data_IF_625389087168
#
_entry.id   IF_625389087168
#
_cell.length_a   1.000
_cell.length_b   1.000
_cell.length_c   1.000
_cell.angle_alpha   90.00
_cell.angle_beta   90.00
_cell.angle_gamma   90.00
#
_symmetry.space_group_name_H-M   'P 1'
#
loop_
_entity.id
_entity.type
_entity.pdbx_description
1 polymer ?
#
# COMPACT_ATOMS: atom_id res chain seq x y z
N UNK A 1 16.96 -4.48 27.72
CA UNK A 1 16.88 -5.83 27.64
C UNK A 1 15.83 -5.92 26.30
N UNK A 2 16.09 -7.18 25.70
CA UNK A 2 15.78 -7.56 24.36
C UNK A 2 14.43 -8.96 24.49
N UNK A 3 13.36 -8.00 24.16
CA UNK A 3 12.51 -9.55 23.93
C UNK A 3 12.64 -9.92 23.08
N UNK A 4 12.87 -11.16 23.01
CA UNK A 4 12.93 -12.60 21.89
C UNK A 4 10.75 -13.31 21.95
N UNK A 5 10.61 -12.80 21.11
CA UNK A 5 9.48 -13.59 20.35
C UNK A 5 9.90 -14.82 19.90
N UNK A 6 9.89 -15.73 20.28
CA UNK A 6 9.75 -17.46 20.06
C UNK A 6 8.50 -17.82 19.33
N UNK A 7 8.74 -17.83 18.01
CA UNK A 7 7.38 -18.48 17.27
C UNK A 7 7.02 -20.21 17.25
N UNK A 8 6.58 -20.44 18.50
CA UNK A 8 5.89 -22.02 18.35
C UNK A 8 4.76 -22.05 17.57
N UNK A 9 5.14 -22.77 16.67
CA UNK A 9 4.04 -23.70 15.82
C UNK A 9 3.18 -24.49 16.60
N UNK A 10 1.93 -24.42 17.05
CA UNK A 10 1.16 -25.97 16.72
C UNK A 10 -0.15 -25.78 16.49
N UNK A 11 -0.60 -27.24 16.39
CA UNK A 11 -1.83 -27.49 15.71
C UNK A 11 -3.00 -26.96 15.78
N UNK A 12 -3.43 -26.82 14.96
CA UNK A 12 -5.40 -26.14 14.34
C UNK A 12 -5.59 -27.39 14.63
N UNK A 13 -6.60 -27.04 15.76
CA UNK A 13 -7.64 -27.94 15.92
C UNK A 13 -9.05 -27.16 16.92
N UNK A 14 -9.84 -26.75 15.93
CA UNK A 14 -11.08 -26.17 16.16
C UNK A 14 -11.88 -26.66 16.97
N UNK A 15 -11.90 -25.76 18.28
CA UNK A 15 -13.44 -25.90 19.19
C UNK A 15 -13.39 -24.44 19.72
N UNK A 16 -14.56 -24.04 19.23
CA UNK A 16 -14.84 -22.54 19.97
C UNK A 16 -15.04 -22.86 21.49
N UNK A 17 -14.34 -22.97 22.27
CA UNK A 17 -14.26 -23.30 23.45
C UNK A 17 -14.48 -21.81 24.20
N UNK A 18 -15.58 -20.96 24.73
CA UNK A 18 -16.28 -20.17 25.84
C UNK A 18 -15.60 -19.98 26.42
N UNK A 19 -14.97 -19.57 26.32
CA UNK A 19 -13.55 -19.26 28.01
C UNK A 19 -14.32 -18.72 29.30
N UNK A 20 -14.80 -19.47 30.12
CA UNK A 20 -15.62 -19.44 31.41
C UNK A 20 -14.74 -18.72 32.11
N UNK A 21 -13.44 -18.15 31.92
CA UNK A 21 -12.99 -17.68 33.27
C UNK A 21 -13.69 -16.16 33.48
N UNK A 22 -13.43 -15.83 35.08
CA UNK A 22 -14.53 -14.38 35.46
C UNK A 22 -13.07 -13.55 35.32
N UNK A 23 -12.01 -13.66 34.21
CA UNK A 23 -11.02 -12.96 34.06
C UNK A 23 -10.05 -12.86 32.88
N UNK A 24 -10.72 -13.42 32.15
CA UNK A 24 -9.53 -13.87 30.63
C UNK A 24 -10.60 -12.86 29.67
N UNK A 25 -9.87 -11.79 29.44
CA UNK A 25 -10.00 -10.50 28.31
C UNK A 25 -10.65 -11.57 27.20
N UNK A 26 -10.83 -12.15 26.64
CA UNK A 26 -11.39 -12.63 25.25
C UNK A 26 -11.43 -11.18 24.26
N UNK A 27 -10.53 -10.20 24.09
CA UNK A 27 -10.38 -9.47 23.17
C UNK A 27 -10.48 -9.76 21.80
N UNK A 28 -11.27 -8.99 21.10
CA UNK A 28 -11.36 -9.52 19.39
C UNK A 28 -10.40 -9.52 19.07
N UNK A 29 -10.19 -9.30 18.11
CA UNK A 29 -8.59 -8.99 16.68
C UNK A 29 -9.08 -7.93 15.30
N UNK A 30 -8.27 -6.93 15.39
CA UNK A 30 -7.84 -6.59 14.41
C UNK A 30 -7.04 -6.77 13.42
N UNK A 31 -7.38 -7.31 12.00
CA UNK A 31 -6.23 -7.54 10.67
C UNK A 31 -6.44 -6.26 9.92
N UNK A 32 -5.39 -5.90 9.55
CA UNK A 32 -5.21 -4.93 8.78
C UNK A 32 -4.58 -5.50 7.05
N UNK A 33 -5.87 -5.58 6.62
CA UNK A 33 -5.47 -6.79 5.71
C UNK A 33 -5.18 -6.04 3.93
N UNK A 34 -3.32 -5.98 3.99
CA UNK A 34 -3.39 -5.50 2.27
C UNK A 34 -3.80 -6.66 1.23
N UNK A 35 -4.96 -6.42 0.12
CA UNK A 35 -5.32 -6.56 -0.62
C UNK A 35 -4.56 -6.66 -2.05
N UNK A 36 -3.46 -6.28 -2.23
CA UNK A 36 -2.96 -6.22 -3.42
C UNK A 36 -4.10 -5.16 -4.02
N UNK A 37 -3.86 -5.29 -5.47
CA UNK A 37 -4.60 -4.81 -6.51
C UNK A 37 -5.92 -5.19 -6.53
N UNK A 38 -6.53 -6.08 -5.82
CA UNK A 38 -7.73 -6.74 -5.29
C UNK A 38 -8.09 -7.77 -6.47
N UNK A 39 -7.17 -8.35 -7.23
CA UNK A 39 -7.73 -9.18 -8.32
C UNK A 39 -7.15 -10.46 -7.49
N UNK A 40 -7.95 -11.98 -7.46
CA UNK A 40 -7.81 -13.26 -6.49
C UNK A 40 -6.41 -13.54 -6.59
N UNK A 41 -5.74 -13.45 -8.33
CA UNK A 41 -4.68 -14.40 -8.47
C UNK A 41 -3.21 -13.47 -7.44
N UNK A 42 -3.65 -12.05 -7.32
CA UNK A 42 -2.47 -11.31 -6.44
C UNK A 42 -2.87 -10.80 -4.91
N UNK A 43 -3.74 -11.78 -4.28
CA UNK A 43 -4.17 -11.78 -3.17
C UNK A 43 -3.31 -12.62 -2.15
N UNK A 44 -2.25 -12.63 -1.34
CA UNK A 44 -1.89 -13.82 -0.47
C UNK A 44 -2.68 -14.56 -0.11
N UNK A 45 -2.39 -16.19 0.15
CA UNK A 45 -3.03 -16.84 0.92
C UNK A 45 -4.03 -16.52 2.37
N UNK A 46 -2.67 -15.57 2.91
CA UNK A 46 -2.73 -15.36 4.04
C UNK A 46 -3.94 -14.03 4.43
N UNK A 47 -4.11 -13.29 3.08
CA UNK A 47 -5.19 -12.41 3.28
C UNK A 47 -6.29 -12.85 3.11
N UNK A 48 -6.58 -13.80 2.36
CA UNK A 48 -8.07 -14.78 1.39
C UNK A 48 -8.44 -15.02 3.40
N UNK A 49 -7.38 -15.98 3.66
CA UNK A 49 -7.79 -17.06 4.85
C UNK A 49 -8.14 -15.47 6.17
N UNK A 50 -7.74 -14.62 6.05
CA UNK A 50 -7.69 -13.42 7.45
C UNK A 50 -9.16 -12.92 6.91
N UNK A 51 -9.92 -12.52 6.09
CA UNK A 51 -10.86 -11.88 5.12
C UNK A 51 -11.82 -13.31 5.68
N UNK A 52 -11.86 -14.21 5.44
CA UNK A 52 -12.61 -15.25 5.77
C UNK A 52 -12.71 -16.05 7.07
N UNK A 53 -11.74 -15.20 8.02
CA UNK A 53 -12.23 -15.84 9.21
C UNK A 53 -12.59 -14.44 10.05
N UNK A 54 -12.67 -13.76 9.58
CA UNK A 54 -13.19 -12.20 10.38
C UNK A 54 -14.94 -12.17 9.80
N UNK A 55 -15.35 -11.33 11.29
CA UNK A 55 -16.72 -11.78 11.27
C UNK A 55 -17.43 -10.18 10.53
N UNK A 56 -16.28 -9.08 10.66
CA UNK A 56 -16.91 -7.90 10.17
C UNK A 56 -15.70 -7.28 9.08
N UNK A 57 -15.91 -6.98 8.61
CA UNK A 57 -15.49 -6.00 7.22
C UNK A 57 -15.28 -4.66 7.23
N UNK A 58 -14.19 -4.00 7.72
CA UNK A 58 -14.41 -2.47 7.66
C UNK A 58 -13.48 -1.69 6.54
N UNK A 59 -13.72 -1.01 5.65
CA UNK A 59 -12.74 -0.67 4.22
C UNK A 59 -13.43 0.84 3.88
N UNK A 60 -13.41 1.12 2.98
CA UNK A 60 -13.35 2.26 1.77
C UNK A 60 -13.99 1.07 0.55
N UNK A 61 -15.36 2.20 0.94
CA UNK A 61 -16.29 1.20 -0.33
C UNK A 61 -15.75 0.57 -1.49
N UNK A 62 -15.03 1.46 -2.51
CA UNK A 62 -14.32 1.10 -3.56
C UNK A 62 -13.12 -0.52 -3.73
N UNK A 63 -13.06 -0.29 -2.43
CA UNK A 63 -12.07 -1.95 -1.76
C UNK A 63 -12.74 -2.72 -1.11
N UNK A 64 -13.36 -2.58 -0.31
CA UNK A 64 -14.67 -3.57 -0.32
C UNK A 64 -15.51 -4.25 -1.47
N UNK A 65 -15.91 -3.54 -2.48
CA UNK A 65 -16.12 -3.92 -4.17
C UNK A 65 -15.27 -4.51 -4.45
N UNK A 66 -14.62 -4.32 -4.60
CA UNK A 66 -13.48 -5.23 -5.19
C UNK A 66 -13.27 -6.95 -4.43
N UNK A 67 -13.87 -7.38 -3.60
CA UNK A 67 -13.61 -8.41 -2.72
C UNK A 67 -15.20 -9.08 -2.63
N UNK A 68 -15.99 -8.16 -3.14
CA UNK A 68 -17.37 -8.39 -2.66
C UNK A 68 -18.16 -10.13 -2.60
N UNK A 69 -17.78 -10.81 -3.70
CA UNK A 69 -17.76 -12.18 -3.71
C UNK A 69 -17.50 -13.19 -2.88
N UNK A 70 -16.30 -12.54 -1.96
CA UNK A 70 -16.07 -12.64 -0.36
C UNK A 70 -16.57 -12.89 0.37
N UNK A 71 -17.44 -12.17 0.50
CA UNK A 71 -17.78 -11.34 1.82
C UNK A 71 -19.32 -10.87 2.03
N UNK A 72 -19.71 -11.62 1.04
CA UNK A 72 -21.09 -11.77 0.94
C UNK A 72 -21.82 -12.45 2.38
N UNK A 73 -21.48 -12.95 3.33
CA UNK A 73 -22.02 -13.95 4.46
C UNK A 73 -21.62 -12.41 5.73
N UNK A 74 -20.92 -11.71 5.70
CA UNK A 74 -20.19 -11.05 6.49
C UNK A 74 -21.16 -9.59 6.57
N UNK A 75 -20.69 -9.20 7.98
CA UNK A 75 -21.13 -7.67 8.47
C UNK A 75 -20.42 -6.76 7.65
N UNK A 76 -21.03 -6.02 6.78
CA UNK A 76 -19.96 -4.42 6.36
C UNK A 76 -20.09 -2.89 6.78
N UNK A 77 -18.88 -2.74 7.12
CA UNK A 77 -18.85 -1.18 7.74
C UNK A 77 -18.28 -0.31 6.74
N UNK A 78 -18.66 0.02 5.33
CA UNK A 78 -18.27 0.84 4.64
C UNK A 78 -18.20 2.28 4.87
N UNK A 79 -17.67 2.95 4.56
CA UNK A 79 -17.79 4.49 4.26
C UNK A 79 -17.06 4.96 3.33
N UNK A 80 -17.18 6.36 2.86
CA UNK A 80 -16.29 6.95 1.74
C UNK A 80 -15.09 7.76 2.44
N UNK A 81 -14.36 8.17 1.09
CA UNK A 81 -13.55 8.63 1.09
C UNK A 81 -12.97 9.84 2.02
N UNK A 82 -11.57 9.77 2.39
CA UNK A 82 -11.28 10.97 4.11
C UNK A 82 -11.91 10.34 5.09
N UNK A 83 -11.93 9.49 5.45
CA UNK A 83 -12.88 8.89 6.72
C UNK A 83 -11.98 7.49 6.99
N UNK A 84 -10.59 7.84 6.98
CA UNK A 84 -9.63 6.93 7.51
C UNK A 84 -9.94 6.90 9.09
N UNK A 85 -9.88 7.86 9.49
CA UNK A 85 -9.65 7.94 11.42
C UNK A 85 -11.17 7.38 11.92
N UNK A 86 -12.40 7.38 11.00
CA UNK A 86 -13.73 6.94 11.92
C UNK A 86 -13.52 5.62 11.81
N UNK A 87 -13.22 5.37 10.26
CA UNK A 87 -13.01 4.06 9.76
C UNK A 87 -12.26 3.15 10.59
N UNK A 88 -10.88 3.50 10.77
CA UNK A 88 -10.12 2.63 12.05
C UNK A 88 -10.48 2.64 13.07
N UNK A 89 -11.00 3.74 14.25
CA UNK A 89 -11.71 3.76 15.16
C UNK A 89 -12.59 2.95 15.10
N UNK A 90 -13.55 2.85 13.75
CA UNK A 90 -14.55 1.79 14.74
C UNK A 90 -14.46 0.34 14.55
N UNK A 91 -12.99 0.15 13.43
CA UNK A 91 -12.40 -1.22 13.69
C UNK A 91 -11.98 -1.54 14.56
N UNK A 92 -11.20 -0.46 15.68
CA UNK A 92 -11.00 -0.89 16.77
C UNK A 92 -11.99 -1.21 18.09
N UNK A 93 -12.80 -0.21 18.27
CA UNK A 93 -13.80 -0.40 19.17
C UNK A 93 -15.16 -1.72 18.61
N UNK A 94 -14.98 -2.27 17.72
CA UNK A 94 -15.51 -3.15 17.38
C UNK A 94 -14.86 -4.32 17.89
N UNK A 95 -13.34 -4.08 17.80
CA UNK A 95 -12.51 -5.60 18.03
C UNK A 95 -12.62 -5.90 19.73
N UNK A 96 -12.38 -3.97 20.09
CA UNK A 96 -12.39 -4.59 21.89
C UNK A 96 -14.02 -4.94 22.71
N UNK A 97 -14.25 -4.88 21.76
CA UNK A 97 -16.16 -5.78 21.97
C UNK A 97 -15.95 -7.05 21.84
N UNK A 98 -14.70 -7.38 21.20
CA UNK A 98 -14.62 -9.09 21.04
C UNK A 98 -14.75 -9.70 19.53
N UNK A 99 -15.61 -9.01 18.56
CA UNK A 99 -14.92 -9.23 17.05
C UNK A 99 -13.76 -9.69 16.29
N UNK A 100 -13.83 -10.03 15.13
CA UNK A 100 -13.05 -10.93 14.42
C UNK A 100 -13.28 -9.43 13.48
N UNK A 101 -12.47 -8.85 12.99
CA UNK A 101 -12.78 -7.23 12.18
C UNK A 101 -11.28 -7.26 11.16
N UNK A 102 -11.63 -7.44 10.08
CA UNK A 102 -10.43 -7.10 8.77
C UNK A 102 -10.67 -5.12 8.41
N UNK A 103 -10.01 -4.76 8.59
CA UNK A 103 -9.76 -3.60 8.35
C UNK A 103 -8.84 -3.80 6.46
N UNK A 104 -9.99 -3.56 5.28
CA UNK A 104 -9.40 -3.62 4.40
C UNK A 104 -7.90 -2.53 3.58
N UNK A 105 -6.96 -3.10 3.16
CA UNK A 105 -6.23 -1.59 2.47
C UNK A 105 -5.96 -2.07 1.20
N UNK A 106 -5.88 -1.19 0.22
CA UNK A 106 -5.42 -1.63 -1.03
C UNK A 106 -3.92 -1.58 -1.10
N UNK A 107 -3.35 -2.43 -1.56
CA UNK A 107 -2.05 -2.72 -1.96
C UNK A 107 -1.51 -3.54 -0.95
N UNK A 108 -0.63 -2.63 0.03
CA UNK A 108 0.16 -3.11 1.24
C UNK A 108 -0.47 -2.01 2.33
N UNK A 109 -0.43 -2.73 3.59
CA UNK A 109 -1.21 -1.40 4.36
C UNK A 109 -0.39 -0.96 5.56
N UNK A 110 0.79 -1.43 5.33
CA UNK A 110 2.25 -0.56 5.68
C UNK A 110 2.61 0.75 4.72
N UNK A 111 2.00 0.75 3.27
CA UNK A 111 2.84 1.66 2.39
C UNK A 111 1.45 2.46 2.20
N UNK A 112 1.66 3.65 2.50
CA UNK A 112 0.65 4.51 2.65
C UNK A 112 -1.06 4.07 2.78
N UNK A 113 -0.76 2.87 3.76
CA UNK A 113 -2.34 2.34 4.09
C UNK A 113 -2.43 2.66 5.50
N UNK A 114 -3.30 2.03 5.86
CA UNK A 114 -4.16 2.00 7.21
C UNK A 114 -3.25 1.23 8.90
N UNK A 115 -2.14 0.72 8.02
CA UNK A 115 -1.71 0.30 9.33
C UNK A 115 -1.14 0.55 10.63
N UNK A 116 -0.50 1.57 10.39
CA UNK A 116 0.09 2.60 11.58
C UNK A 116 -1.00 3.24 11.82
N UNK A 117 -2.40 3.96 11.71
CA UNK A 117 -3.21 4.55 12.30
C UNK A 117 -3.69 3.72 13.14
N UNK A 118 -4.06 1.96 12.64
CA UNK A 118 -4.43 1.09 13.68
C UNK A 118 -3.74 0.79 14.67
N UNK A 119 -3.04 1.21 14.56
CA UNK A 119 -1.26 0.58 15.44
C UNK A 119 -1.35 1.79 16.18
N UNK A 120 -1.89 3.17 15.97
CA UNK A 120 -1.90 4.29 16.50
C UNK A 120 -3.15 4.52 17.94
N UNK A 121 -3.97 4.13 17.41
CA UNK A 121 -5.45 4.25 17.77
C UNK A 121 -4.97 3.27 18.71
N UNK A 122 -4.58 1.63 18.89
CA UNK A 122 -5.00 0.89 20.28
C UNK A 122 -3.59 1.39 20.58
N UNK A 123 -2.78 1.62 20.79
CA UNK A 123 -1.99 2.65 21.94
C UNK A 123 -2.81 3.66 22.68
N UNK A 124 -3.72 4.44 22.42
CA UNK A 124 -4.50 4.91 23.23
C UNK A 124 -5.40 4.04 24.18
N UNK A 125 -5.77 2.80 24.33
CA UNK A 125 -6.59 2.02 24.65
C UNK A 125 -5.35 1.34 26.13
N UNK A 126 -5.82 1.60 27.30
CA UNK A 126 -5.33 0.44 28.56
C UNK A 126 -5.11 -0.68 27.92
N UNK A 127 -3.11 -0.89 28.19
CA UNK A 127 -2.92 -2.45 28.01
C UNK A 127 -3.92 -3.32 28.12
N UNK A 128 -4.84 -3.49 29.17
CA UNK A 128 -5.35 -4.81 29.52
C UNK A 128 -6.29 -5.03 28.69
N UNK A 129 -6.71 -3.93 28.16
CA UNK A 129 -7.80 -3.80 27.30
C UNK A 129 -7.67 -3.76 25.39
N UNK A 130 -6.46 -3.85 25.06
CA UNK A 130 -5.95 -4.07 23.83
C UNK A 130 -6.26 -5.01 22.90
N UNK A 131 -6.80 -5.09 21.79
CA UNK A 131 -7.12 -5.62 20.96
C UNK A 131 -6.16 -6.68 20.37
N UNK A 132 -6.28 -7.89 19.77
CA UNK A 132 -4.91 -8.46 19.03
C UNK A 132 -5.02 -7.13 17.97
N UNK A 133 -3.58 -7.49 17.15
CA UNK A 133 -3.38 -6.60 16.08
C UNK A 133 -2.73 -7.61 15.13
N UNK A 134 -2.89 -7.85 13.61
CA UNK A 134 -2.13 -8.47 12.55
C UNK A 134 -2.22 -7.84 11.35
N UNK A 135 -0.97 -7.41 10.93
CA UNK A 135 -0.49 -6.52 9.88
C UNK A 135 -0.56 -7.73 8.86
N UNK A 136 -1.15 -7.67 7.66
CA UNK A 136 -0.96 -8.78 6.49
C UNK A 136 -0.61 -7.89 5.40
N UNK A 137 0.79 -8.21 5.32
CA UNK A 137 0.92 -7.64 3.67
C UNK A 137 0.43 -8.15 2.24
N UNK A 138 0.55 -7.10 1.59
CA UNK A 138 0.26 -7.05 -0.07
C UNK A 138 1.22 -6.60 -0.91
N UNK A 139 0.66 -7.03 -2.22
CA UNK A 139 1.28 -6.01 -3.40
C UNK A 139 1.18 -4.43 -3.18
N UNK A 140 1.81 -4.33 -3.14
CA UNK A 140 2.03 -2.50 -3.12
C UNK A 140 1.63 -2.09 -4.50
N UNK A 141 1.56 -0.79 -5.04
CA UNK A 141 1.12 -0.30 -6.68
C UNK A 141 2.65 -0.42 -7.07
N UNK A 142 3.62 0.10 -6.58
CA UNK A 142 5.20 -0.21 -6.74
C UNK A 142 5.56 -1.69 -7.68
N UNK A 143 5.17 -2.46 -7.08
CA UNK A 143 5.68 -3.73 -7.65
C UNK A 143 4.76 -4.63 -8.66
N UNK A 144 3.29 -4.07 -8.41
CA UNK A 144 2.41 -4.38 -9.80
C UNK A 144 3.12 -3.68 -10.99
N UNK A 145 3.22 -2.66 -11.11
CA UNK A 145 3.43 -1.42 -11.82
C UNK A 145 5.03 -1.80 -12.20
N UNK A 146 5.79 -2.18 -11.57
CA UNK A 146 7.32 -2.29 -11.86
C UNK A 146 7.43 -3.72 -13.13
N UNK A 147 6.60 -4.82 -12.63
CA UNK A 147 5.98 -5.93 -13.22
C UNK A 147 5.75 -5.62 -14.77
N UNK A 148 4.82 -4.66 -14.82
CA UNK A 148 4.11 -4.49 -16.02
C UNK A 148 5.30 -3.93 -17.41
N UNK A 149 5.76 -2.76 -16.53
CA UNK A 149 7.28 -1.38 -17.33
C UNK A 149 8.36 -2.47 -17.22
N UNK A 150 8.69 -4.01 -16.89
CA UNK A 150 9.65 -4.89 -16.91
C UNK A 150 10.42 -4.89 -15.65
N UNK A 151 11.53 -4.34 -15.15
CA UNK A 151 13.04 -4.69 -14.01
C UNK A 151 13.30 -3.34 -14.11
N UNK A 152 12.44 -2.04 -13.54
CA UNK A 152 13.21 -0.79 -13.03
C UNK A 152 13.21 -1.20 -11.70
N UNK A 153 13.07 -1.75 -10.83
CA UNK A 153 13.54 -1.57 -9.33
C UNK A 153 14.48 -2.65 -8.77
N UNK A 154 15.53 -3.30 -9.82
CA UNK A 154 16.50 -3.97 -9.55
C UNK A 154 17.75 -3.26 -8.86
N UNK A 155 17.81 -2.05 -8.63
CA UNK A 155 18.66 -0.85 -7.91
C UNK A 155 17.85 -0.56 -6.72
N UNK A 156 18.49 0.17 -5.75
CA UNK A 156 17.97 1.22 -4.92
C UNK A 156 16.83 2.12 -5.42
N UNK A 157 15.88 2.06 -4.79
CA UNK A 157 14.48 2.69 -4.94
C UNK A 157 14.19 3.60 -4.18
N UNK A 158 13.96 4.66 -4.34
CA UNK A 158 12.60 5.58 -3.17
C UNK A 158 11.14 5.74 -3.98
N UNK A 159 10.30 5.74 -2.66
CA UNK A 159 9.25 5.49 -2.66
C UNK A 159 8.78 6.88 -2.34
N UNK A 160 7.79 7.38 -3.23
CA UNK A 160 7.52 9.34 -2.77
C UNK A 160 5.98 9.24 -2.99
N UNK A 161 5.24 9.82 -2.29
CA UNK A 161 3.70 10.07 -2.34
C UNK A 161 3.38 11.31 -2.55
N UNK A 162 2.85 11.70 -3.82
CA UNK A 162 2.67 13.38 -3.97
C UNK A 162 1.44 13.87 -3.29
N UNK A 163 0.77 13.49 -2.12
CA UNK A 163 -0.13 13.75 -1.79
C UNK A 163 0.26 15.02 -0.52
N UNK A 164 0.05 16.08 -0.51
CA UNK A 164 0.38 16.97 0.61
C UNK A 164 -0.73 17.40 1.35
N UNK A 165 -1.99 15.98 2.16
CA UNK A 165 -2.52 16.28 3.11
C UNK A 165 -2.12 16.48 4.11
N UNK A 166 -0.76 15.70 4.62
CA UNK A 166 -0.32 15.83 5.53
C UNK A 166 1.15 15.67 5.93
N UNK A 167 1.74 16.07 4.80
CA UNK A 167 3.26 16.25 4.40
C UNK A 167 3.36 17.69 3.65
N UNK A 168 4.08 18.41 4.09
CA UNK A 168 3.93 19.75 3.59
C UNK A 168 4.33 19.57 2.38
N UNK A 169 4.43 20.49 1.14
CA UNK A 169 4.76 20.67 -0.20
C UNK A 169 6.31 20.72 -0.31
N UNK A 170 7.26 21.30 0.71
CA UNK A 170 8.48 21.61 0.28
C UNK A 170 8.82 20.32 0.62
N UNK A 171 8.85 19.42 1.73
CA UNK A 171 9.11 17.97 2.51
C UNK A 171 9.14 17.19 1.42
N UNK A 172 8.15 16.82 0.58
CA UNK A 172 7.85 16.44 -0.40
C UNK A 172 9.13 17.03 -1.78
N UNK A 173 9.01 18.02 -1.71
CA UNK A 173 10.17 18.57 -2.91
C UNK A 173 11.75 18.34 -2.34
N UNK A 174 12.04 18.35 -1.16
CA UNK A 174 12.88 18.08 -1.03
C UNK A 174 13.19 16.64 -1.03
N UNK A 175 12.77 15.92 -0.50
CA UNK A 175 12.59 14.26 -0.69
C UNK A 175 13.15 13.79 -2.23
N UNK A 176 12.19 14.09 -2.93
CA UNK A 176 12.40 14.13 -4.31
C UNK A 176 13.70 14.92 -5.08
N UNK A 177 14.14 15.02 -4.39
CA UNK A 177 15.59 16.38 -4.59
C UNK A 177 16.89 15.34 -4.44
N UNK A 178 16.48 15.07 -3.27
CA UNK A 178 17.56 14.23 -2.56
C UNK A 178 17.86 12.63 -3.31
N UNK A 179 16.72 12.00 -3.41
CA UNK A 179 16.24 10.78 -4.06
C UNK A 179 17.27 11.14 -5.31
N UNK A 180 16.99 12.13 -6.48
CA UNK A 180 17.63 12.11 -7.50
C UNK A 180 19.20 12.39 -7.38
N UNK A 181 19.76 13.37 -6.41
CA UNK A 181 20.81 13.12 -6.18
C UNK A 181 21.84 12.24 -6.33
N UNK A 182 21.06 11.24 -4.78
CA UNK A 182 21.44 9.77 -4.64
C UNK A 182 21.27 8.96 -5.84
N UNK A 183 20.94 9.59 -7.10
CA UNK A 183 20.80 8.45 -8.11
C UNK A 183 19.64 7.22 -7.48
N UNK A 184 18.63 7.34 -6.86
CA UNK A 184 17.55 6.17 -6.84
C UNK A 184 16.96 6.13 -8.12
N UNK A 185 15.99 4.95 -8.50
CA UNK A 185 14.82 4.93 -8.92
C UNK A 185 13.54 5.45 -8.29
N UNK A 186 12.46 6.59 -8.96
CA UNK A 186 11.73 6.73 -7.86
C UNK A 186 9.96 6.36 -8.26
N UNK A 187 9.52 5.71 -7.16
CA UNK A 187 8.34 5.25 -7.25
C UNK A 187 7.11 6.19 -6.72
N UNK A 188 6.68 7.18 -7.55
CA UNK A 188 5.44 8.17 -7.30
C UNK A 188 3.94 7.59 -7.02
N UNK A 189 3.66 7.52 -5.97
CA UNK A 189 2.52 7.85 -5.40
C UNK A 189 1.66 8.67 -5.52
N UNK A 190 0.37 8.66 -5.55
CA UNK A 190 -0.91 10.04 -5.73
C UNK A 190 -0.11 10.94 -6.49
N UNK A 191 0.33 10.70 -7.97
CA UNK A 191 0.97 12.20 -8.63
C UNK A 191 0.10 12.83 -9.43
N UNK A 192 -1.15 12.21 -9.37
CA UNK A 192 -2.06 14.13 -9.62
C UNK A 192 -3.52 13.71 -8.61
N UNK A 193 -3.96 14.73 -8.81
CA UNK A 193 -5.55 14.72 -8.26
C UNK A 193 -6.26 15.85 -8.52
N UNK A 194 -7.69 15.71 -8.25
CA UNK A 194 -8.41 17.00 -8.82
C UNK A 194 -7.75 18.51 -8.55
N UNK A 195 -7.18 18.40 -7.07
CA UNK A 195 -7.07 19.89 -7.03
C UNK A 195 -5.41 19.76 -7.05
N UNK A 196 -4.61 18.98 -7.43
CA UNK A 196 -3.06 18.95 -7.54
C UNK A 196 -2.35 18.24 -8.94
N UNK A 197 -2.79 19.46 -9.90
CA UNK A 197 -2.27 18.79 -11.49
C UNK A 197 -1.01 19.07 -11.53
N UNK A 198 -0.22 19.83 -10.83
CA UNK A 198 1.15 20.41 -11.37
C UNK A 198 1.77 19.96 -10.41
N UNK A 199 2.05 19.21 -9.74
CA UNK A 199 2.97 18.86 -8.64
C UNK A 199 4.00 17.74 -9.40
N UNK A 200 3.53 17.24 -10.43
CA UNK A 200 3.92 15.75 -11.11
C UNK A 200 5.47 16.36 -11.72
N UNK A 201 4.50 17.58 -12.81
CA UNK A 201 6.15 18.77 -13.56
C UNK A 201 6.85 19.22 -12.50
N UNK A 202 6.58 19.48 -11.39
CA UNK A 202 7.34 19.86 -10.10
C UNK A 202 8.11 19.28 -10.24
N UNK A 203 8.03 18.19 -9.65
CA UNK A 203 8.86 16.35 -9.32
C UNK A 203 9.76 16.48 -10.63
N UNK A 204 9.15 16.63 -11.81
CA UNK A 204 9.84 16.66 -13.30
C UNK A 204 11.30 16.92 -13.62
N UNK A 205 10.64 18.35 -12.70
CA UNK A 205 11.54 19.80 -13.01
C UNK A 205 12.79 19.52 -12.08
N UNK A 206 12.78 19.26 -10.69
CA UNK A 206 13.39 19.28 -9.95
C UNK A 206 14.65 17.54 -10.19
N UNK A 207 13.76 16.59 -10.40
CA UNK A 207 14.64 15.30 -11.36
C UNK A 207 15.98 16.05 -12.41
N UNK A 208 15.13 16.76 -13.41
CA UNK A 208 15.87 17.10 -14.61
C UNK A 208 17.13 17.52 -13.96
N UNK A 209 17.45 18.27 -12.96
CA UNK A 209 18.63 18.89 -12.31
C UNK A 209 19.61 17.53 -12.01
N UNK A 210 19.33 16.46 -12.21
CA UNK A 210 20.04 15.05 -11.95
C UNK A 210 19.81 14.09 -12.68
N UNK A 211 18.98 14.05 -13.58
CA UNK A 211 19.07 13.04 -14.25
C UNK A 211 19.07 13.67 -16.04
N UNK A 212 19.64 12.82 -16.83
CA UNK A 212 19.53 13.45 -18.38
C UNK A 212 17.71 13.08 -18.62
N UNK A 213 17.18 14.18 -19.62
CA UNK A 213 16.12 14.41 -20.20
C UNK A 213 15.40 13.18 -20.89
N UNK A 214 16.69 11.90 -21.75
CA UNK A 214 16.00 10.50 -22.04
C UNK A 214 15.84 9.60 -20.88
N UNK A 215 15.94 9.78 -19.47
CA UNK A 215 15.76 9.22 -18.34
C UNK A 215 14.19 8.00 -18.73
N UNK A 216 14.48 7.27 -19.03
CA UNK A 216 12.96 5.97 -19.05
C UNK A 216 12.30 6.50 -17.85
N UNK A 217 11.25 7.00 -18.02
CA UNK A 217 9.65 6.64 -16.89
C UNK A 217 8.75 5.78 -17.70
N UNK A 218 8.13 5.07 -17.20
CA UNK A 218 7.12 4.54 -17.48
C UNK A 218 5.81 4.61 -16.13
N UNK A 219 4.44 5.12 -16.69
CA UNK A 219 3.24 5.04 -16.07
C UNK A 219 2.53 3.78 -16.20
N UNK A 220 2.03 3.50 -15.14
CA UNK A 220 0.85 2.17 -15.11
C UNK A 220 -0.29 2.66 -14.19
N UNK A 221 -1.68 2.57 -15.27
CA UNK A 221 -2.47 3.30 -14.74
C UNK A 221 -3.33 1.81 -14.60
N UNK A 222 -4.02 1.69 -12.59
CA UNK A 222 -4.98 1.05 -12.68
C UNK A 222 -3.69 -0.66 -12.39
N UNK A 223 -2.71 -0.60 -12.30
CA UNK A 223 -1.52 -1.30 -11.78
C UNK A 223 -2.40 -2.90 -11.24
N UNK A 224 -2.92 -3.70 -11.83
CA UNK A 224 -2.96 -5.35 -11.44
C UNK A 224 -4.60 -5.25 -11.36
N UNK A 225 -4.99 -4.23 -12.20
CA UNK A 225 -6.58 -3.90 -12.00
C UNK A 225 -7.39 -4.12 -13.32
N UNK A 226 -8.71 -4.62 -13.75
CA UNK A 226 -9.47 -4.43 -15.10
C UNK A 226 -9.35 -2.93 -15.61
N UNK A 227 -8.78 -3.06 -16.96
CA UNK A 227 -8.27 -1.85 -17.37
C UNK A 227 -7.10 -1.27 -17.69
N UNK A 228 -5.72 -2.37 -16.87
CA UNK A 228 -4.96 -1.73 -16.64
C UNK A 228 -4.11 -1.50 -18.12
N UNK A 229 -3.61 -0.46 -17.97
CA UNK A 229 -2.35 -0.13 -19.20
C UNK A 229 -1.47 0.71 -18.60
N UNK A 230 0.12 0.62 -20.06
CA UNK A 230 0.82 1.25 -18.95
C UNK A 230 1.29 2.31 -20.16
N UNK A 231 2.33 3.01 -20.40
CA UNK A 231 3.16 3.63 -21.01
C UNK A 231 4.89 4.04 -20.58
N UNK A 232 5.46 3.72 -21.66
CA UNK A 232 6.90 3.98 -21.31
C UNK A 232 7.12 4.64 -21.76
N UNK A 233 7.67 6.00 -21.33
CA UNK A 233 8.22 7.51 -22.10
C UNK A 233 9.50 7.64 -20.98
N UNK A 234 9.89 8.91 -21.62
CA UNK A 234 11.04 9.61 -20.83
C UNK A 234 10.84 10.65 -20.35
N UNK A 235 11.92 11.08 -19.06
CA UNK A 235 11.69 12.31 -18.23
C UNK A 235 11.05 13.54 -18.66
N UNK A 236 11.83 14.16 -19.62
CA UNK A 236 11.27 15.06 -20.92
C UNK A 236 9.99 15.28 -21.06
N UNK A 237 9.40 13.69 -21.73
CA UNK A 237 8.14 13.67 -22.47
C UNK A 237 6.77 13.61 -20.87
N UNK A 238 7.55 13.19 -19.86
CA UNK A 238 6.29 13.32 -19.07
C UNK A 238 5.20 13.94 -18.55
N UNK A 239 5.58 15.69 -19.08
CA UNK A 239 4.28 16.17 -18.96
C UNK A 239 3.13 16.54 -19.76
N UNK A 240 3.69 15.59 -20.97
CA UNK A 240 2.90 14.98 -22.56
C UNK A 240 1.71 13.71 -22.27
N UNK A 241 2.40 13.23 -21.36
CA UNK A 241 1.59 11.27 -20.89
C UNK A 241 0.28 11.67 -19.99
N UNK A 242 -0.42 10.61 -20.36
CA UNK A 242 -1.85 10.65 -19.34
C UNK A 242 -1.64 10.14 -18.25
N UNK A 243 -1.60 10.72 -17.25
CA UNK A 243 -1.40 10.39 -15.55
C UNK A 243 -2.54 11.18 -14.80
N UNK A 244 -3.15 10.02 -14.22
CA UNK A 244 -4.53 10.28 -13.33
C UNK A 244 -3.95 10.41 -11.55
N UNK A 245 -5.34 10.15 -10.96
CA UNK A 245 -5.15 9.35 -9.60
C UNK A 245 -5.22 8.15 -9.20
N UNK A 246 -5.53 7.59 -10.55
CA UNK A 246 -4.75 5.67 -10.34
C UNK A 246 -3.78 5.11 -11.28
N UNK A 247 -3.01 6.17 -11.51
CA UNK A 247 -1.38 6.04 -11.89
C UNK A 247 -0.54 6.08 -11.07
N UNK A 248 0.90 4.72 -11.23
CA UNK A 248 1.95 4.87 -10.51
C UNK A 248 2.92 5.13 -11.82
N UNK A 249 4.00 6.35 -11.02
CA UNK A 249 5.11 7.05 -11.73
C UNK A 249 6.19 5.92 -11.81
N UNK A 250 6.86 5.55 -12.51
CA UNK A 250 8.16 4.91 -11.77
C UNK A 250 9.03 5.89 -12.51
N UNK A 251 10.30 6.65 -12.45
CA UNK A 251 11.76 7.32 -12.75
C UNK A 251 12.18 6.28 -12.62
N UNK A 252 13.24 6.04 -13.77
CA UNK A 252 14.77 5.31 -13.78
C UNK A 252 15.82 5.67 -13.23
N UNK A 253 17.06 5.76 -12.74
CA UNK A 253 18.15 6.32 -12.51
C UNK A 253 18.88 6.82 -13.66
N UNK A 254 20.27 6.99 -13.20
CA UNK A 254 20.78 7.15 -14.42
C UNK A 254 21.45 6.08 -15.02
N UNK A 255 21.47 4.44 -14.82
CA UNK A 255 21.84 3.62 -16.00
C UNK A 255 20.65 2.90 -16.08
N UNK A 256 19.59 3.10 -16.29
CA UNK A 256 18.25 3.07 -16.30
C UNK A 256 18.27 3.05 -17.69
N UNK A 257 17.49 2.33 -18.88
CA UNK A 257 17.11 1.80 -20.28
C UNK A 257 15.83 1.04 -20.64
N UNK A 258 15.77 1.46 -21.89
CA UNK A 258 14.86 0.93 -22.64
C UNK A 258 15.17 0.25 -23.46
N UNK A 259 14.52 -1.14 -23.35
CA UNK A 259 14.89 -2.01 -24.26
C UNK A 259 13.51 -3.53 -24.56
N UNK A 260 13.19 -3.60 -25.69
CA UNK A 260 12.50 -4.30 -26.45
C UNK A 260 11.03 -4.10 -25.61
N UNK A 261 10.19 -3.04 -25.53
CA UNK A 261 9.46 -2.16 -24.47
C UNK A 261 9.52 -2.66 -23.04
N UNK A 262 10.73 -2.86 -22.45
CA UNK A 262 11.01 -2.96 -21.09
C UNK A 262 11.82 -2.00 -20.72
N UNK A 263 11.67 -1.06 -19.46
CA UNK A 263 12.17 -0.61 -18.97
C UNK A 263 13.31 -1.64 -17.95
N UNK A 264 14.87 -1.35 -17.52
CA UNK A 264 15.29 -2.05 -16.77
C UNK A 264 16.42 -0.96 -16.68
N UNK A 265 16.79 -1.63 -15.05
CA UNK A 265 17.53 -1.03 -14.37
C UNK A 265 19.16 -2.10 -13.65
N UNK A 266 19.86 -1.78 -14.71
CA UNK A 266 20.82 -2.48 -13.50
C UNK A 266 21.39 -2.77 -13.02
N UNK A 267 21.73 -4.17 -12.37
CA UNK A 267 21.84 -4.36 -10.56
C UNK A 267 23.47 -4.25 -10.73
N UNK A 268 24.42 -4.38 -11.92
CA UNK A 268 25.59 -3.89 -11.82
C UNK A 268 26.20 -5.45 -12.12
N UNK A 269 25.22 -6.82 -12.28
CA UNK A 269 26.38 -7.80 -12.93
C UNK A 269 27.17 -7.87 -13.95
N UNK A 270 28.40 -8.55 -14.44
CA UNK A 270 29.40 -8.36 -15.55
C UNK A 270 28.66 -9.78 -16.50
N UNK A 271 28.33 -9.26 -17.43
CA UNK A 271 27.61 -10.15 -18.88
C UNK A 271 28.27 -10.16 -19.92
#
# INVERSE_FOLDING_TARGET
SSIKRVHGGEDASSENKICQCDNCYCGGIVRVVGIGPGHEAEMTEKAINAIQESDIIVGYNTYIALIKDRIADKEIVGNGMRQEVDRCQKAVDLAVEGHKVAVISSGDPGVYGMAGLVLELIQKIPEEKRPKCEIIPGLTAANTAAAALGAPLMHDYAVISLSDLMTPWEQIQKRASLAAEGDFVIAIYNPKSRGRTTYLDQIRNIVLQFRKPGTPVGIVRKAGRPGMNWTISTLEKLPEEDVDMQSTVIIGNSNSYIADGHIITPRGYKL
#
